data_IF_022636968345
#
_entry.id   IF_022636968345
#
_cell.length_a   1.000
_cell.length_b   1.000
_cell.length_c   1.000
_cell.angle_alpha   90.00
_cell.angle_beta   90.00
_cell.angle_gamma   90.00
#
_symmetry.space_group_name_H-M   'P 1'
#
loop_
_entity.id
_entity.type
_entity.pdbx_description
1 polymer ?
#
# COMPACT_ATOMS: atom_id res chain seq x y z
N UNK A 1 14.00 -41.00 -79.21
CA UNK A 1 15.10 -41.17 -78.44
C UNK A 1 14.14 -39.68 -77.87
N UNK A 2 13.31 -39.95 -76.46
CA UNK A 2 12.69 -38.73 -75.46
C UNK A 2 13.39 -39.07 -74.55
N UNK A 3 14.35 -37.85 -73.76
CA UNK A 3 15.00 -37.49 -72.77
C UNK A 3 13.94 -36.96 -71.69
N UNK A 4 13.70 -37.83 -70.74
CA UNK A 4 12.83 -38.01 -69.84
C UNK A 4 13.21 -36.52 -68.74
N UNK A 5 13.42 -35.79 -68.79
CA UNK A 5 13.70 -34.50 -67.75
C UNK A 5 12.88 -35.05 -66.59
N UNK A 6 13.35 -35.52 -65.39
CA UNK A 6 13.03 -35.62 -64.02
C UNK A 6 13.01 -34.24 -63.58
N UNK A 7 11.78 -33.84 -62.71
CA UNK A 7 12.63 -32.18 -62.34
C UNK A 7 12.96 -32.44 -60.86
N UNK A 8 14.38 -31.87 -60.77
CA UNK A 8 15.17 -32.05 -59.35
C UNK A 8 14.18 -31.67 -58.30
N UNK A 9 13.08 -30.80 -58.35
CA UNK A 9 12.30 -30.19 -57.44
C UNK A 9 11.54 -31.27 -57.00
N UNK A 10 10.68 -32.31 -57.19
CA UNK A 10 10.17 -33.31 -57.21
C UNK A 10 10.75 -34.42 -55.91
N UNK A 11 12.25 -34.50 -56.41
CA UNK A 11 12.88 -35.13 -55.91
C UNK A 11 13.16 -34.53 -54.51
N UNK A 12 13.38 -33.56 -53.90
CA UNK A 12 13.74 -32.74 -52.86
C UNK A 12 11.93 -32.24 -52.10
N UNK A 13 11.18 -31.58 -52.92
CA UNK A 13 10.10 -31.34 -51.79
C UNK A 13 9.20 -32.68 -51.26
N UNK A 14 9.24 -33.62 -52.33
CA UNK A 14 8.43 -34.76 -51.57
C UNK A 14 9.27 -35.48 -50.26
N UNK A 15 10.41 -35.44 -49.86
CA UNK A 15 10.81 -36.17 -48.90
C UNK A 15 11.00 -34.68 -47.82
N UNK A 16 11.36 -33.57 -48.04
CA UNK A 16 10.75 -33.15 -47.01
C UNK A 16 9.70 -32.50 -46.44
N UNK A 17 8.78 -33.00 -47.35
CA UNK A 17 7.11 -32.49 -46.78
C UNK A 17 6.83 -33.90 -45.71
N UNK A 18 7.53 -35.43 -45.96
CA UNK A 18 7.16 -35.93 -45.31
C UNK A 18 7.64 -36.13 -43.95
N UNK A 19 8.87 -35.79 -43.96
CA UNK A 19 10.07 -35.39 -42.52
C UNK A 19 8.75 -34.94 -41.71
N UNK A 20 8.70 -33.33 -42.34
CA UNK A 20 7.41 -32.24 -41.49
C UNK A 20 5.87 -33.26 -40.99
N UNK A 21 5.70 -34.21 -41.90
CA UNK A 21 4.40 -34.52 -41.23
C UNK A 21 4.72 -35.63 -40.20
N UNK A 22 5.45 -35.92 -40.38
CA UNK A 22 6.25 -37.20 -39.66
C UNK A 22 6.49 -36.17 -38.10
N UNK A 23 6.51 -35.37 -37.99
CA UNK A 23 7.18 -34.86 -36.62
C UNK A 23 5.77 -33.61 -35.84
N UNK A 24 4.17 -34.00 -36.43
CA UNK A 24 3.06 -33.83 -35.26
C UNK A 24 3.20 -34.74 -34.35
N UNK A 25 4.18 -35.07 -33.39
CA UNK A 25 4.29 -35.43 -32.17
C UNK A 25 2.43 -35.06 -31.33
N UNK A 26 1.97 -35.81 -31.25
CA UNK A 26 1.12 -35.75 -30.45
C UNK A 26 1.45 -34.41 -29.13
N UNK A 27 1.10 -32.94 -29.43
CA UNK A 27 1.11 -32.13 -28.04
C UNK A 27 -0.15 -32.93 -27.65
N UNK A 28 0.06 -33.69 -26.34
CA UNK A 28 -0.63 -33.67 -25.26
C UNK A 28 -0.86 -32.40 -24.88
N UNK A 29 -2.15 -31.48 -25.08
CA UNK A 29 -2.25 -30.65 -24.40
C UNK A 29 -2.44 -31.12 -22.30
N UNK A 30 -0.87 -30.88 -22.04
CA UNK A 30 -0.69 -31.18 -20.94
C UNK A 30 -1.92 -30.56 -20.03
N UNK A 31 -2.51 -31.42 -18.84
CA UNK A 31 -3.85 -30.67 -18.07
C UNK A 31 -2.37 -29.93 -17.77
N UNK A 32 -2.20 -28.33 -17.75
CA UNK A 32 -1.76 -27.56 -16.87
C UNK A 32 -2.20 -27.23 -15.86
N UNK A 33 -1.64 -28.15 -14.48
CA UNK A 33 -2.11 -27.88 -13.10
C UNK A 33 -3.40 -26.44 -13.37
N UNK A 34 -4.56 -26.24 -12.68
CA UNK A 34 -5.08 -25.07 -12.54
C UNK A 34 -4.11 -24.46 -12.02
N UNK A 35 -3.66 -23.27 -11.97
CA UNK A 35 -3.20 -22.27 -11.74
C UNK A 35 -3.92 -22.43 -9.76
N UNK A 36 -3.21 -22.70 -8.87
CA UNK A 36 -4.02 -22.25 -7.92
C UNK A 36 -4.22 -21.04 -7.61
N UNK A 37 -5.43 -20.49 -7.99
CA UNK A 37 -5.55 -19.03 -7.78
C UNK A 37 -6.06 -18.60 -6.24
N UNK A 38 -4.50 -18.35 -5.63
CA UNK A 38 -4.59 -17.87 -4.09
C UNK A 38 -5.89 -17.49 -3.89
N UNK A 39 -6.49 -17.53 -3.30
CA UNK A 39 -8.09 -17.17 -3.15
C UNK A 39 -7.88 -15.95 -2.20
N UNK A 40 -8.01 -15.12 -2.29
CA UNK A 40 -7.79 -13.62 -1.52
C UNK A 40 -9.17 -13.32 -0.86
N UNK A 41 -8.52 -13.62 0.64
CA UNK A 41 -9.66 -13.45 2.06
C UNK A 41 -9.40 -12.01 2.02
N UNK A 42 -10.75 -11.52 2.66
CA UNK A 42 -11.10 -10.67 2.98
C UNK A 42 -12.27 -10.17 4.40
N UNK A 43 -11.69 -9.20 5.18
CA UNK A 43 -12.29 -9.19 6.48
C UNK A 43 -13.32 -8.02 6.57
N UNK A 44 -13.76 -7.21 5.01
CA UNK A 44 -14.58 -5.78 4.96
C UNK A 44 -16.05 -6.07 5.00
N UNK A 45 -16.57 -7.30 5.83
CA UNK A 45 -17.88 -7.81 6.34
C UNK A 45 -17.31 -8.35 7.89
N UNK A 46 -16.44 -7.86 8.54
CA UNK A 46 -15.97 -8.96 9.64
C UNK A 46 -15.86 -9.77 9.66
N UNK A 47 -16.18 -10.58 8.77
CA UNK A 47 -15.65 -12.22 8.97
C UNK A 47 -14.92 -12.35 7.63
N UNK A 48 -14.24 -13.45 7.99
CA UNK A 48 -13.41 -13.92 6.73
C UNK A 48 -14.23 -14.45 5.16
N UNK A 49 -14.35 -13.79 4.46
CA UNK A 49 -14.57 -13.75 3.28
C UNK A 49 -14.18 -14.13 1.76
N UNK A 50 -14.29 -14.69 0.50
CA UNK A 50 -13.87 -14.61 -0.23
C UNK A 50 -13.59 -12.89 -1.07
N UNK A 51 -13.07 -12.49 -1.75
CA UNK A 51 -13.27 -11.45 -2.24
C UNK A 51 -14.10 -11.76 -3.23
N UNK A 52 -14.67 -12.67 -4.02
CA UNK A 52 -15.72 -12.80 -4.72
C UNK A 52 -16.79 -12.69 -4.77
N UNK A 53 -17.09 -13.52 -2.88
CA UNK A 53 -18.04 -13.49 -2.02
C UNK A 53 -19.04 -12.54 -1.54
N UNK A 54 -17.64 -11.67 -1.38
CA UNK A 54 -17.97 -10.13 -0.56
C UNK A 54 -18.86 -9.40 -1.40
N UNK A 55 -19.94 -8.65 -1.09
CA UNK A 55 -20.90 -7.62 -1.66
C UNK A 55 -20.53 -6.60 -1.47
N UNK A 56 -19.68 -5.90 -1.30
CA UNK A 56 -19.36 -4.69 -1.28
C UNK A 56 -18.35 -4.28 -1.93
N UNK A 57 -17.79 -3.85 -2.75
CA UNK A 57 -16.45 -3.20 -3.63
C UNK A 57 -15.56 -2.64 -2.70
N UNK A 58 -14.62 -3.88 -3.00
CA UNK A 58 -12.72 -3.61 -2.29
C UNK A 58 -11.86 -3.82 -3.13
N UNK A 59 -10.97 -2.55 -2.88
CA UNK A 59 -9.38 -2.79 -3.06
C UNK A 59 -8.90 -3.69 -2.46
N UNK A 60 -8.05 -4.43 -2.57
CA UNK A 60 -6.99 -5.28 -1.71
C UNK A 60 -6.11 -4.81 -2.38
N UNK A 61 -4.97 -5.01 -1.18
CA UNK A 61 -3.30 -5.25 -1.21
C UNK A 61 -2.57 -5.23 -0.17
N UNK A 62 -1.95 -6.38 -1.11
CA UNK A 62 -1.44 -7.44 0.04
C UNK A 62 0.30 -7.07 0.42
N UNK A 63 0.89 -7.69 1.02
CA UNK A 63 2.03 -7.48 1.73
C UNK A 63 3.18 -7.14 0.16
N UNK A 64 3.05 -8.54 -0.35
CA UNK A 64 3.53 -8.42 -1.84
C UNK A 64 3.58 -7.34 -2.67
N UNK A 65 2.43 -6.85 -2.86
CA UNK A 65 2.11 -5.41 -3.33
C UNK A 65 2.36 -4.18 -2.72
N UNK A 66 2.55 -4.42 -1.55
CA UNK A 66 3.05 -3.01 -0.80
C UNK A 66 4.37 -3.01 -1.25
N UNK A 67 5.54 -4.27 -0.90
CA UNK A 67 6.40 -4.57 -0.95
C UNK A 67 7.08 -4.25 -2.69
N UNK A 68 6.46 -4.89 -3.42
CA UNK A 68 6.65 -4.22 -4.64
C UNK A 68 6.54 -3.50 -5.57
N UNK A 69 5.69 -2.51 -5.19
CA UNK A 69 5.27 -0.83 -4.85
C UNK A 69 5.88 0.14 -4.70
N UNK A 70 6.71 -0.36 -3.53
CA UNK A 70 7.32 0.06 -2.37
C UNK A 70 6.14 1.24 -1.57
N UNK A 71 5.42 0.86 -1.27
CA UNK A 71 4.30 1.53 -0.41
C UNK A 71 5.03 1.75 0.86
N UNK A 72 4.90 3.06 1.41
CA UNK A 72 5.97 2.83 2.67
C UNK A 72 4.54 3.60 3.40
N UNK A 73 3.98 4.34 3.39
CA UNK A 73 2.77 5.20 4.00
C UNK A 73 1.45 4.89 3.55
N UNK A 74 0.53 5.10 4.12
CA UNK A 74 -0.84 5.25 3.87
C UNK A 74 -1.62 6.16 2.77
N UNK A 75 -0.10 7.20 2.84
CA UNK A 75 -0.15 8.13 1.42
C UNK A 75 0.31 8.06 0.28
N UNK A 76 0.94 7.03 -0.11
CA UNK A 76 1.39 5.91 -1.20
C UNK A 76 0.04 5.01 -1.62
N UNK A 77 -0.99 4.84 -0.79
CA UNK A 77 -1.97 3.86 -0.99
C UNK A 77 -2.79 4.11 -2.15
N UNK A 78 -2.67 5.75 -2.28
CA UNK A 78 -3.90 5.89 -3.81
C UNK A 78 -2.89 5.78 -4.80
N UNK A 79 -1.64 5.17 -5.50
CA UNK A 79 -0.98 5.40 -6.63
C UNK A 79 -1.70 3.73 -6.78
N UNK A 80 -2.53 2.82 -5.74
CA UNK A 80 -2.51 1.42 -6.11
C UNK A 80 -4.23 1.50 -5.95
N UNK A 81 -4.80 2.63 -5.49
CA UNK A 81 -6.17 2.80 -5.45
C UNK A 81 -6.79 3.69 -6.29
N UNK A 82 -7.24 4.06 -7.30
CA UNK A 82 -7.26 5.31 -8.06
C UNK A 82 -8.74 5.92 -7.61
N UNK A 83 -9.74 5.10 -6.96
CA UNK A 83 -10.58 6.03 -6.30
C UNK A 83 -10.02 6.68 -4.85
N UNK A 84 -8.81 6.26 -4.67
CA UNK A 84 -8.48 6.74 -3.14
C UNK A 84 -8.05 8.31 -3.33
N UNK A 85 -8.15 9.04 -2.71
CA UNK A 85 -7.47 10.11 -3.05
C UNK A 85 -7.02 10.84 -1.29
N UNK A 86 -5.43 11.03 -1.14
CA UNK A 86 -5.37 11.49 0.08
C UNK A 86 -4.30 12.57 -0.03
N UNK A 87 -4.80 13.95 0.74
CA UNK A 87 -4.24 14.98 0.48
C UNK A 87 -3.25 15.37 1.62
N UNK A 88 -2.31 15.96 1.88
CA UNK A 88 -1.84 16.77 3.27
C UNK A 88 -2.64 17.92 2.65
N UNK A 89 -2.23 18.74 4.01
CA UNK A 89 -2.37 19.98 3.66
C UNK A 89 -1.58 20.80 4.60
N UNK A 90 -2.01 21.37 6.01
CA UNK A 90 -1.15 22.71 6.41
C UNK A 90 -0.11 22.07 6.81
N UNK A 91 0.26 20.67 7.79
CA UNK A 91 1.04 19.83 8.34
C UNK A 91 0.69 18.74 8.75
N UNK A 92 1.63 17.98 8.99
CA UNK A 92 2.25 16.27 8.37
C UNK A 92 0.89 15.69 9.30
N UNK A 93 0.63 16.13 10.05
CA UNK A 93 -0.82 15.56 10.63
C UNK A 93 -2.08 15.33 10.20
N UNK A 94 -2.29 16.74 9.23
CA UNK A 94 -3.89 16.94 8.99
C UNK A 94 -3.98 16.42 7.49
N UNK A 95 -4.88 15.39 7.12
CA UNK A 95 -4.58 14.77 6.02
C UNK A 95 -6.04 14.59 6.17
N UNK A 96 -6.50 14.79 4.67
CA UNK A 96 -8.16 14.33 4.61
C UNK A 96 -8.09 13.38 3.41
N UNK A 97 -9.02 12.38 3.37
CA UNK A 97 -9.18 11.26 2.75
C UNK A 97 -10.84 11.17 2.28
N UNK A 98 -10.76 10.89 0.82
CA UNK A 98 -11.62 10.75 -0.31
C UNK A 98 -11.62 9.58 -0.62
N UNK A 99 -13.05 8.44 -1.40
CA UNK A 99 -13.49 7.77 -1.88
C UNK A 99 -14.37 8.17 -3.29
N UNK A 100 -14.29 7.93 -4.05
CA UNK A 100 -14.80 8.24 -5.32
C UNK A 100 -15.13 9.60 -5.47
N UNK A 101 -14.13 10.62 -4.88
CA UNK A 101 -14.45 11.99 -4.68
C UNK A 101 -15.52 12.50 -3.54
N UNK A 102 -15.50 11.41 -2.61
CA UNK A 102 -16.58 12.16 -1.25
C UNK A 102 -15.83 11.87 -0.32
N UNK A 103 -15.48 12.72 0.40
CA UNK A 103 -14.69 12.65 1.90
C UNK A 103 -14.87 14.33 2.52
N UNK A 104 -14.44 14.32 3.20
CA UNK A 104 -14.26 15.64 4.02
C UNK A 104 -12.72 16.34 3.22
N UNK A 105 -13.13 17.27 2.54
CA UNK A 105 -12.28 18.14 1.73
C UNK A 105 -11.43 19.54 2.94
N UNK A 106 -12.11 19.69 4.06
CA UNK A 106 -12.38 20.45 4.79
C UNK A 106 -10.69 20.49 5.75
N UNK A 107 -10.01 21.72 5.78
CA UNK A 107 -9.30 21.99 6.39
C UNK A 107 -9.72 22.22 8.36
N UNK A 108 -10.14 21.38 8.55
CA UNK A 108 -10.87 22.06 10.22
C UNK A 108 -10.91 21.27 10.83
N UNK A 109 -9.72 20.76 12.12
CA UNK A 109 -10.15 19.20 12.60
C UNK A 109 -11.29 19.24 13.76
N UNK A 110 -11.89 19.82 13.81
CA UNK A 110 -13.38 20.05 14.29
C UNK A 110 -14.51 19.11 13.79
N UNK A 111 -14.17 18.96 12.10
CA UNK A 111 -15.00 18.09 11.32
C UNK A 111 -14.80 16.93 11.24
N UNK A 112 -15.57 15.97 11.76
CA UNK A 112 -15.02 14.21 11.40
C UNK A 112 -15.10 13.69 10.24
N UNK A 113 -13.87 13.42 10.08
CA UNK A 113 -13.92 12.30 8.76
C UNK A 113 -15.15 11.57 8.24
N UNK A 114 -14.99 11.35 6.77
CA UNK A 114 -16.13 10.43 6.37
C UNK A 114 -15.70 9.28 5.45
N UNK A 115 -14.18 9.08 5.54
CA UNK A 115 -13.40 7.98 5.71
C UNK A 115 -12.71 7.38 6.94
N UNK A 116 -13.30 6.04 6.94
CA UNK A 116 -13.02 5.79 8.33
C UNK A 116 -11.62 4.91 8.45
N UNK A 117 -10.67 4.72 9.04
CA UNK A 117 -9.59 3.74 8.95
C UNK A 117 -9.61 3.03 10.28
N UNK A 118 -9.48 1.34 10.14
CA UNK A 118 -9.28 0.68 11.29
C UNK A 118 -7.65 0.09 11.05
N UNK A 119 -7.45 -0.76 12.69
CA UNK A 119 -6.52 -1.04 12.15
C UNK A 119 -6.05 -2.03 13.12
N UNK A 120 -6.24 -3.28 12.77
CA UNK A 120 -6.61 -4.53 13.65
C UNK A 120 -8.01 -4.78 14.62
N UNK A 121 -8.74 -4.08 13.94
CA UNK A 121 -10.53 -3.91 13.92
C UNK A 121 -10.51 -2.93 15.11
N UNK A 122 -9.38 -2.08 15.50
CA UNK A 122 -9.64 -1.06 16.04
C UNK A 122 -9.63 0.47 15.01
N UNK A 123 -10.54 1.17 15.65
CA UNK A 123 -11.37 2.13 14.55
C UNK A 123 -10.12 3.45 15.58
N UNK A 124 -9.36 4.17 14.52
CA UNK A 124 -8.65 5.49 14.47
C UNK A 124 -9.80 6.65 14.41
N UNK A 125 -9.66 7.01 15.75
CA UNK A 125 -11.05 8.08 15.77
C UNK A 125 -10.90 9.23 15.24
N UNK A 126 -9.41 9.70 14.66
CA UNK A 126 -8.59 10.96 14.05
C UNK A 126 -8.07 10.71 13.30
N UNK A 127 -7.95 10.79 11.65
CA UNK A 127 -7.11 10.22 10.45
C UNK A 127 -5.57 10.62 10.71
N UNK A 128 -5.24 11.77 11.22
CA UNK A 128 -4.10 12.28 11.91
C UNK A 128 -3.82 11.48 12.28
N UNK A 129 -4.05 10.49 13.45
CA UNK A 129 -3.21 9.52 14.09
C UNK A 129 -3.20 8.42 13.11
N UNK A 130 -3.49 7.72 11.39
CA UNK A 130 -3.26 6.83 10.91
C UNK A 130 -2.09 7.02 10.10
N UNK A 131 -1.32 8.32 10.18
CA UNK A 131 -0.19 8.62 9.20
C UNK A 131 0.96 8.01 9.41
N UNK A 132 0.98 6.59 9.56
CA UNK A 132 2.55 6.22 10.16
C UNK A 132 3.31 5.27 8.94
N UNK A 133 4.24 4.66 9.06
CA UNK A 133 4.55 3.68 7.71
C UNK A 133 4.01 2.81 8.36
N UNK A 134 3.53 1.82 7.07
CA UNK A 134 2.84 0.56 7.54
C UNK A 134 3.89 -0.38 7.55
N UNK A 135 3.88 -0.90 8.85
CA UNK A 135 4.91 -1.76 9.49
C UNK A 135 4.15 -3.10 9.82
N UNK A 136 4.72 -3.80 8.85
CA UNK A 136 4.66 -5.68 9.64
C UNK A 136 3.00 -5.39 8.70
N UNK A 137 2.49 -5.17 7.91
CA UNK A 137 1.46 -4.84 7.26
C UNK A 137 1.12 -6.31 6.30
N UNK A 138 0.20 -6.71 6.86
CA UNK A 138 -0.46 -8.18 6.16
C UNK A 138 -1.00 -7.83 4.53
N UNK A 139 -2.76 -7.19 5.06
CA UNK A 139 -3.00 -6.69 3.70
C UNK A 139 -3.64 -5.51 4.09
N UNK A 140 -3.68 -4.38 3.32
CA UNK A 140 -4.82 -3.34 3.09
C UNK A 140 -6.16 -3.43 2.06
N UNK A 141 -7.21 -3.21 3.31
CA UNK A 141 -8.42 -3.42 2.12
C UNK A 141 -9.27 -2.28 2.16
N UNK A 142 -9.40 -1.22 1.06
CA UNK A 142 -10.20 -0.35 1.01
C UNK A 142 -11.65 -0.34 0.09
N UNK A 143 -12.46 -0.40 1.01
CA UNK A 143 -14.25 -0.99 0.93
C UNK A 143 -14.51 0.61 0.55
N UNK A 144 -15.21 0.21 -0.36
CA UNK A 144 -15.86 1.63 -1.37
C UNK A 144 -17.07 1.34 -1.16
N UNK A 145 -17.94 2.92 -0.27
CA UNK A 145 -19.14 2.94 -0.34
C UNK A 145 -19.51 3.19 1.21
N UNK A 146 -20.90 3.17 1.70
CA UNK A 146 -21.14 3.53 3.22
C UNK A 146 -20.87 2.32 3.53
N UNK A 147 -20.23 2.32 4.62
CA UNK A 147 -20.16 1.32 5.97
C UNK A 147 -20.30 1.66 7.00
N UNK A 148 -21.32 2.28 7.51
CA UNK A 148 -21.58 2.81 9.16
C UNK A 148 -21.74 1.66 9.54
N UNK A 149 -23.01 1.02 9.28
CA UNK A 149 -23.89 -0.25 10.23
C UNK A 149 -22.57 -1.58 10.41
N UNK A 150 -21.24 -1.44 10.10
CA UNK A 150 -20.31 -2.39 10.25
C UNK A 150 -19.03 -2.08 10.97
N UNK A 151 -19.00 -0.93 10.13
CA UNK A 151 -17.91 -0.05 11.08
C UNK A 151 -18.33 1.52 12.07
N UNK A 152 -19.03 1.95 12.11
CA UNK A 152 -19.86 2.84 12.57
C UNK A 152 -19.68 4.12 12.40
N UNK A 153 -19.34 5.35 13.27
CA UNK A 153 -19.00 6.52 12.80
C UNK A 153 -18.24 6.71 11.60
N UNK A 154 -18.17 7.59 10.99
CA UNK A 154 -17.28 8.51 9.89
C UNK A 154 -17.03 7.32 8.97
N UNK A 155 -17.62 6.04 8.85
CA UNK A 155 -17.34 4.91 7.23
C UNK A 155 -18.43 5.44 6.87
N UNK A 156 -18.86 6.74 5.89
CA UNK A 156 -20.37 7.15 5.20
C UNK A 156 -19.60 7.15 3.71
N UNK A 157 -18.07 7.52 3.34
CA UNK A 157 -17.53 7.69 1.89
C UNK A 157 -16.55 6.20 1.94
N UNK A 158 -16.44 5.24 2.81
CA UNK A 158 -15.56 3.86 2.79
C UNK A 158 -14.91 3.88 3.90
N UNK A 159 -14.27 2.77 4.06
CA UNK A 159 -12.56 2.53 5.22
C UNK A 159 -12.09 1.97 4.41
N UNK A 160 -10.68 2.14 5.00
CA UNK A 160 -9.27 2.12 4.97
C UNK A 160 -9.08 0.50 5.84
N UNK A 161 -9.13 -0.61 5.80
CA UNK A 161 -8.65 -1.36 7.19
C UNK A 161 -7.59 -1.99 6.51
N UNK A 162 -6.69 -2.17 8.01
CA UNK A 162 -5.55 -2.34 7.77
C UNK A 162 -5.17 -3.57 8.57
N UNK A 163 -4.97 -4.53 8.09
CA UNK A 163 -4.60 -5.73 8.98
C UNK A 163 -2.97 -6.22 9.06
N UNK A 164 -2.55 -6.24 10.85
CA UNK A 164 -1.13 -6.75 10.50
C UNK A 164 -1.00 -8.21 10.61
N UNK A 165 0.10 -7.77 10.44
CA UNK A 165 0.68 -9.62 10.02
C UNK A 165 1.09 -10.79 11.31
N UNK A 166 0.13 -11.58 12.12
CA UNK A 166 0.03 -12.04 13.01
C UNK A 166 1.53 -12.49 13.52
N UNK A 167 1.48 -12.82 14.62
CA UNK A 167 2.56 -13.90 15.45
C UNK A 167 2.47 -14.89 14.81
N UNK A 168 3.75 -15.78 14.45
CA UNK A 168 4.06 -17.15 13.29
C UNK A 168 4.73 -18.47 14.84
N UNK A 169 4.34 -19.28 15.36
CA UNK A 169 4.69 -20.42 15.40
C UNK A 169 5.92 -20.62 15.09
N UNK A 170 6.73 -20.37 14.11
CA UNK A 170 7.95 -20.96 13.55
C UNK A 170 8.92 -19.41 13.45
N UNK A 171 10.00 -19.83 14.10
CA UNK A 171 11.17 -18.00 14.00
C UNK A 171 11.32 -18.08 12.63
N UNK A 172 11.35 -16.65 12.58
CA UNK A 172 11.30 -16.13 11.42
C UNK A 172 11.68 -14.65 11.59
N UNK A 173 12.21 -14.20 10.60
CA UNK A 173 12.72 -12.31 10.65
C UNK A 173 12.69 -11.63 9.15
N UNK A 174 12.58 -10.69 9.21
CA UNK A 174 12.92 -9.91 7.74
C UNK A 174 13.20 -8.43 7.67
N UNK A 175 14.84 -8.35 7.16
CA UNK A 175 15.11 -6.97 6.93
C UNK A 175 15.36 -6.35 5.93
N UNK A 176 15.09 -4.97 5.91
CA UNK A 176 14.93 -4.13 4.95
C UNK A 176 15.79 -2.98 4.69
N UNK A 177 16.61 -2.63 3.98
CA UNK A 177 16.77 -1.03 3.94
C UNK A 177 16.39 -0.37 2.50
N UNK A 178 16.46 0.98 3.07
CA UNK A 178 16.17 1.46 0.92
C UNK A 178 16.78 2.65 1.61
N UNK A 179 17.43 3.51 0.80
CA UNK A 179 18.40 4.28 0.23
C UNK A 179 17.64 5.12 -1.42
N UNK A 180 17.93 6.48 -0.62
CA UNK A 180 17.66 7.25 -2.22
C UNK A 180 17.84 8.41 -2.72
N UNK A 181 17.01 9.50 -3.32
CA UNK A 181 17.75 10.96 -3.55
C UNK A 181 17.61 11.56 -2.05
N UNK A 182 17.85 12.67 -1.78
CA UNK A 182 17.61 13.32 -0.49
C UNK A 182 17.82 12.88 0.79
N UNK A 183 19.04 12.11 0.62
CA UNK A 183 19.32 11.62 1.75
C UNK A 183 18.31 10.50 2.10
N UNK A 184 17.53 9.52 1.60
CA UNK A 184 16.55 8.77 1.83
C UNK A 184 17.42 8.14 2.58
N UNK A 185 16.77 7.58 3.97
CA UNK A 185 17.07 5.99 4.79
C UNK A 185 15.61 5.55 5.03
N UNK A 186 15.07 4.84 4.85
CA UNK A 186 14.03 3.66 5.06
C UNK A 186 15.49 2.25 5.95
N UNK A 187 15.20 2.25 7.16
CA UNK A 187 15.56 0.81 7.51
C UNK A 187 14.25 0.44 8.87
N UNK A 188 14.11 -1.04 8.28
CA UNK A 188 13.00 -1.61 8.84
C UNK A 188 12.81 -3.11 9.13
N UNK A 189 12.47 -3.68 10.13
CA UNK A 189 12.79 -5.12 10.50
C UNK A 189 11.97 -5.50 11.29
N UNK A 190 11.59 -7.16 10.93
CA UNK A 190 10.45 -7.63 12.28
C UNK A 190 11.40 -8.99 11.99
N UNK A 191 10.84 -9.42 13.73
CA UNK A 191 10.96 -10.59 14.50
C UNK A 191 9.80 -11.36 14.76
N UNK A 192 10.04 -12.61 14.30
CA UNK A 192 8.49 -13.52 14.75
C UNK A 192 8.87 -14.72 15.39
N UNK A 193 8.68 -15.58 16.10
CA UNK A 193 8.80 -16.54 16.75
C UNK A 193 8.12 -17.61 17.71
N UNK A 194 7.85 -18.40 18.08
CA UNK A 194 7.47 -19.21 19.78
C UNK A 194 7.89 -18.63 20.68
N UNK A 195 7.30 -18.26 21.48
CA UNK A 195 7.81 -18.36 22.85
C UNK A 195 7.49 -19.45 23.84
N UNK A 196 6.36 -20.43 23.49
CA UNK A 196 5.81 -21.63 24.26
C UNK A 196 5.07 -22.45 23.10
N UNK A 197 4.75 -23.88 23.51
CA UNK A 197 3.83 -24.21 22.75
C UNK A 197 2.71 -23.57 21.99
N UNK A 198 1.81 -22.75 22.91
CA UNK A 198 0.59 -22.00 22.35
C UNK A 198 0.78 -20.69 22.30
N UNK A 199 2.08 -19.99 22.44
CA UNK A 199 2.57 -18.53 22.74
C UNK A 199 3.57 -18.17 21.57
N UNK A 200 3.29 -17.11 21.12
CA UNK A 200 4.37 -16.31 19.78
C UNK A 200 3.97 -15.16 19.55
N UNK A 201 5.31 -14.53 19.61
CA UNK A 201 5.45 -13.04 19.11
C UNK A 201 5.98 -12.39 18.03
N UNK A 202 5.36 -11.31 17.97
CA UNK A 202 5.94 -10.33 16.76
C UNK A 202 6.47 -8.65 17.45
N UNK A 203 8.08 -9.12 16.70
CA UNK A 203 8.52 -7.33 16.82
C UNK A 203 8.95 -6.80 15.66
N UNK A 204 8.41 -5.63 15.32
CA UNK A 204 8.62 -4.84 14.50
C UNK A 204 8.99 -3.65 14.58
N UNK A 205 9.98 -3.13 13.80
CA UNK A 205 10.94 -1.45 13.71
C UNK A 205 10.64 -1.37 12.47
N UNK A 206 10.93 0.06 12.39
CA UNK A 206 11.09 0.93 11.36
C UNK A 206 11.60 2.71 11.41
N UNK A 207 12.38 2.88 10.65
CA UNK A 207 12.92 4.57 11.06
C UNK A 207 12.54 5.01 9.67
N UNK A 208 12.58 6.05 8.58
CA UNK A 208 12.08 6.59 7.48
C UNK A 208 12.71 8.14 7.72
N UNK A 209 13.88 8.54 6.90
CA UNK A 209 14.18 9.59 7.33
C UNK A 209 14.62 9.77 5.89
N UNK A 210 14.28 11.30 5.62
CA UNK A 210 14.69 11.75 4.18
C UNK A 210 14.70 13.53 4.38
N UNK A 211 15.54 13.95 3.80
CA UNK A 211 15.65 15.16 3.44
C UNK A 211 14.57 15.95 2.46
N UNK A 212 14.06 17.55 3.43
CA UNK A 212 13.15 18.19 2.29
C UNK A 212 13.91 18.71 0.91
N UNK A 213 12.78 18.70 -0.20
CA UNK A 213 12.85 18.54 -1.38
C UNK A 213 12.46 19.99 -1.59
N UNK A 214 11.93 20.67 -0.56
CA UNK A 214 11.44 22.20 -1.22
C UNK A 214 12.01 23.32 -0.49
N UNK A 215 13.03 24.20 -0.63
CA UNK A 215 13.99 24.94 -0.38
C UNK A 215 13.14 26.46 0.14
N UNK A 216 12.83 26.53 1.35
CA UNK A 216 12.97 27.99 1.87
C UNK A 216 13.69 28.74 1.57
N UNK A 217 13.11 29.86 0.52
CA UNK A 217 13.67 31.06 0.33
C UNK A 217 14.45 32.17 1.31
N UNK A 218 13.55 31.93 2.40
CA UNK A 218 14.13 33.34 3.46
C UNK A 218 14.47 32.60 4.82
N UNK A 219 14.19 31.51 5.09
CA UNK A 219 14.80 30.66 6.30
C UNK A 219 16.15 29.99 5.71
N UNK A 220 15.98 29.56 4.79
CA UNK A 220 17.11 28.65 3.65
C UNK A 220 16.89 26.86 4.28
N UNK A 221 15.86 26.81 4.81
CA UNK A 221 15.41 25.57 5.48
C UNK A 221 15.21 25.03 4.45
N UNK A 222 15.02 23.72 4.43
CA UNK A 222 14.07 22.59 3.33
C UNK A 222 13.03 22.12 4.40
N UNK A 223 12.11 21.89 3.72
CA UNK A 223 10.49 21.45 3.98
C UNK A 223 10.27 20.55 2.83
N UNK A 224 9.32 19.36 3.61
CA UNK A 224 8.82 18.36 3.07
C UNK A 224 9.74 16.95 3.10
N UNK A 225 10.30 17.44 4.17
CA UNK A 225 11.07 16.43 4.58
C UNK A 225 10.43 14.86 5.05
N UNK A 226 11.20 13.96 5.93
CA UNK A 226 10.62 12.93 6.47
C UNK A 226 11.67 12.87 7.42
N UNK A 227 10.55 12.60 9.23
CA UNK A 227 11.24 12.06 10.21
C UNK A 227 10.61 10.68 10.76
N UNK A 228 10.41 10.05 11.24
CA UNK A 228 9.45 8.59 11.77
C UNK A 228 10.33 7.30 12.03
N UNK A 229 9.74 7.45 13.15
CA UNK A 229 10.13 5.71 13.44
C UNK A 229 8.73 5.31 14.44
N UNK A 230 8.63 3.79 13.88
CA UNK A 230 7.93 3.26 14.42
C UNK A 230 7.95 1.95 15.33
N UNK A 231 7.16 1.65 16.25
CA UNK A 231 7.69 0.25 16.89
C UNK A 231 6.24 -0.47 17.56
N UNK A 232 5.97 -1.92 16.91
CA UNK A 232 4.88 -2.88 17.49
C UNK A 232 5.78 -3.80 17.95
N UNK A 233 5.35 -4.16 19.01
CA UNK A 233 5.14 -5.63 19.37
C UNK A 233 3.99 -5.95 19.75
N UNK A 234 3.59 -7.55 19.32
CA UNK A 234 2.19 -8.20 19.48
C UNK A 234 2.61 -9.57 20.07
N UNK A 235 1.79 -10.11 20.87
CA UNK A 235 1.69 -11.41 21.69
C UNK A 235 0.62 -12.22 20.93
N UNK A 236 0.76 -13.37 20.90
CA UNK A 236 -0.42 -14.08 20.73
C UNK A 236 -0.65 -14.84 21.44
N UNK A 237 -1.64 -15.70 22.12
CA UNK A 237 -1.74 -17.11 23.07
C UNK A 237 -3.20 -17.52 22.80
N UNK A 238 -3.06 -19.02 22.46
CA UNK A 238 -3.98 -19.93 22.08
C UNK A 238 -4.38 -20.61 23.42
N UNK A 239 -4.74 -19.44 24.57
CA UNK A 239 -5.06 -20.27 25.85
C UNK A 239 -6.45 -21.54 26.37
N UNK A 240 -7.06 -21.62 25.04
CA UNK A 240 -7.89 -23.01 24.75
C UNK A 240 -8.35 -22.72 23.31
N UNK A 241 -8.80 -24.23 23.37
CA UNK A 241 -9.48 -24.24 22.21
C UNK A 241 -10.40 -23.12 20.96
N UNK A 242 -11.21 -22.34 22.64
CA UNK A 242 -12.00 -21.00 22.03
C UNK A 242 -11.63 -20.14 22.70
N UNK A 243 -10.28 -20.10 23.29
CA UNK A 243 -9.70 -18.66 23.71
C UNK A 243 -8.59 -18.26 22.93
N UNK A 244 -8.48 -17.35 22.26
CA UNK A 244 -7.43 -17.02 21.21
C UNK A 244 -6.85 -15.69 22.22
N UNK A 245 -5.96 -14.84 22.60
CA UNK A 245 -5.49 -14.04 23.20
C UNK A 245 -4.38 -12.93 22.12
N UNK A 246 -4.97 -11.97 21.65
CA UNK A 246 -3.72 -11.41 20.86
C UNK A 246 -3.61 -9.53 22.03
N UNK A 247 -2.08 -9.41 22.02
CA UNK A 247 -1.71 -8.21 22.87
C UNK A 247 -1.23 -7.51 22.01
N UNK A 248 -1.75 -6.11 21.60
CA UNK A 248 -0.68 -5.47 20.74
C UNK A 248 -0.44 -4.13 21.41
N UNK A 249 1.36 -3.82 21.57
CA UNK A 249 1.67 -2.82 21.86
C UNK A 249 2.12 -1.74 20.73
N UNK A 250 2.07 -0.68 20.31
CA UNK A 250 2.70 0.34 19.79
C UNK A 250 3.11 1.49 20.03
N UNK A 251 4.11 2.02 19.55
CA UNK A 251 4.71 3.50 19.79
C UNK A 251 5.07 4.04 18.04
N UNK A 252 4.65 5.23 17.83
CA UNK A 252 4.79 5.99 16.47
C UNK A 252 5.46 7.53 16.93
N UNK A 253 6.01 7.83 16.32
CA UNK A 253 6.90 9.31 16.05
C UNK A 253 7.00 10.11 14.74
N UNK A 254 6.63 11.03 14.62
CA UNK A 254 6.79 11.57 13.45
C UNK A 254 7.26 12.92 13.56
N UNK A 255 8.33 13.67 13.35
CA UNK A 255 8.56 14.76 13.52
C UNK A 255 9.29 14.95 11.96
N UNK A 256 8.17 16.33 11.42
CA UNK A 256 7.96 16.27 9.73
C UNK A 256 7.41 18.16 9.70
N UNK A 257 8.60 18.64 9.04
CA UNK A 257 8.05 20.29 8.58
C UNK A 257 7.55 20.04 7.21
N UNK A 258 6.10 19.73 6.64
CA UNK A 258 5.29 19.41 5.48
C UNK A 258 4.18 20.73 4.93
N UNK A 259 4.19 20.66 3.93
CA UNK A 259 3.02 20.49 3.04
C UNK A 259 3.24 21.96 2.93
N UNK A 260 4.12 22.43 2.00
CA UNK A 260 4.34 23.47 1.03
C UNK A 260 3.89 23.10 -0.74
N UNK A 261 3.02 23.60 -0.95
CA UNK A 261 2.65 23.54 -2.16
C UNK A 261 2.74 25.07 -3.01
N UNK A 262 3.46 24.59 -4.40
CA UNK A 262 3.92 25.73 -5.03
C UNK A 262 2.99 26.04 -5.80
N UNK A 263 2.99 27.66 -6.10
CA UNK A 263 1.43 28.20 -6.94
C UNK A 263 2.01 28.07 -8.42
N UNK A 264 1.67 26.77 -9.47
CA UNK A 264 1.74 27.02 -10.66
C UNK A 264 0.76 28.23 -11.50
N UNK A 265 -0.07 28.60 -10.91
CA UNK A 265 -0.22 31.12 -11.21
C UNK A 265 -0.17 31.61 -10.42
N UNK A 266 0.35 32.39 -10.58
CA UNK A 266 0.28 33.79 -9.76
C UNK A 266 -0.75 34.14 -9.73
N UNK A 267 -1.80 34.02 -8.56
CA UNK A 267 -3.11 35.13 -8.79
C UNK A 267 -3.03 36.14 -7.83
N UNK A 268 -4.40 36.87 -8.24
CA UNK A 268 -4.22 38.43 -7.39
C UNK A 268 -3.72 38.41 -5.79
N UNK A 269 -4.13 37.48 -5.20
CA UNK A 269 -3.07 37.23 -3.88
C UNK A 269 -1.35 37.07 -3.61
N UNK A 270 -1.41 36.21 -4.33
CA UNK A 270 0.14 35.46 -4.93
C UNK A 270 1.14 36.67 -5.24
N UNK A 271 0.15 37.62 -6.13
CA UNK A 271 1.24 38.71 -7.06
C UNK A 271 1.27 40.10 -5.60
N UNK A 272 0.06 40.10 -4.79
CA UNK A 272 0.13 40.92 -4.11
C UNK A 272 0.87 40.81 -2.81
N UNK A 273 1.18 39.46 -2.63
CA UNK A 273 1.71 39.37 -0.98
C UNK A 273 3.80 39.42 -2.07
N UNK A 274 3.94 39.22 -3.25
CA UNK A 274 5.03 39.29 -3.40
C UNK A 274 5.10 40.55 -4.05
N UNK A 275 4.44 41.71 -4.01
CA UNK A 275 4.64 43.20 -4.30
C UNK A 275 4.93 43.48 -2.72
N UNK A 276 4.28 43.38 -1.76
CA UNK A 276 4.61 44.01 -0.57
C UNK A 276 5.46 43.23 0.33
N UNK A 277 5.43 41.74 0.60
CA UNK A 277 6.85 41.09 1.32
C UNK A 277 7.97 40.65 0.55
N UNK A 278 8.25 40.19 -0.60
CA UNK A 278 9.26 40.15 -1.23
C UNK A 278 9.62 40.00 -2.50
N UNK A 279 9.83 40.97 -3.00
CA UNK A 279 9.49 40.95 -4.86
C UNK A 279 10.60 40.00 -5.42
N UNK A 280 9.83 39.19 -6.12
CA UNK A 280 10.43 37.95 -6.90
C UNK A 280 10.56 36.71 -6.03
N UNK A 281 10.16 36.75 -4.48
CA UNK A 281 10.42 35.89 -3.61
C UNK A 281 9.47 34.67 -3.98
N UNK A 282 8.25 34.87 -4.30
CA UNK A 282 7.09 34.14 -4.19
C UNK A 282 6.54 33.86 -5.24
N UNK A 283 7.30 33.95 -6.79
CA UNK A 283 7.24 33.20 -8.14
C UNK A 283 8.28 31.99 -7.79
N UNK A 284 7.83 31.11 -8.08
CA UNK A 284 8.28 29.58 -8.51
C UNK A 284 9.17 29.39 -9.82
#
# INVERSE_FOLDING_TARGET
MLFRKTNLLTKIILPTLLVILLATKNIDAQNTPLLDIEEIVVTSTKKNTTLQETPVSVSVIQMEDIERLAISDILDLQSSVPSLQINQTQFAAQNTFQIRGFGNGANNPGVEPSVAISIDGVMISRNQSAINDLISVERVEVIKGPQSTLFGKNAIAGVINITTALPENDFGGKFQITAGEYSLSKIGGTVTGPISENTSFRLSASSHKRDGYTKNLELGTEINDRDRYAIRAQLLSELSENLTVRIIVDKDEAEEVCCTTAALLNGAVTIGADALLAPGKTTI
#
